data_IF_173897874507
#
_entry.id   IF_173897874507
#
_cell.length_a   1.000
_cell.length_b   1.000
_cell.length_c   1.000
_cell.angle_alpha   90.00
_cell.angle_beta   90.00
_cell.angle_gamma   90.00
#
_symmetry.space_group_name_H-M   'P 1'
#
loop_
_entity.id
_entity.type
_entity.pdbx_description
1 polymer ?
#
# COMPACT_ATOMS: atom_id res chain seq x y z
N UNK A 1 -11.57 1.47 -10.64
CA UNK A 1 -10.38 0.54 -10.66
C UNK A 1 -9.52 1.01 -11.59
N UNK A 2 -8.49 1.99 -11.21
CA UNK A 2 -7.26 1.92 -12.08
C UNK A 2 -6.10 2.14 -11.83
N UNK A 3 -5.37 1.19 -12.73
CA UNK A 3 -3.52 0.89 -12.47
C UNK A 3 -3.07 2.20 -13.69
N UNK A 4 -2.62 3.25 -12.59
CA UNK A 4 -1.66 4.27 -13.43
C UNK A 4 -0.24 3.60 -13.79
N UNK A 5 -0.10 2.80 -14.97
CA UNK A 5 1.37 2.86 -15.58
C UNK A 5 2.37 3.77 -16.27
N UNK A 6 3.55 3.91 -15.79
CA UNK A 6 4.67 4.71 -16.27
C UNK A 6 5.53 3.60 -16.65
N UNK A 7 6.61 4.42 -17.38
CA UNK A 7 7.79 3.57 -17.53
C UNK A 7 8.30 2.80 -16.59
N UNK A 8 8.54 3.91 -15.45
CA UNK A 8 9.04 3.77 -13.96
C UNK A 8 8.05 3.23 -12.60
N UNK A 9 6.71 3.42 -12.84
CA UNK A 9 6.18 3.16 -11.63
C UNK A 9 4.67 2.55 -12.27
N UNK A 10 3.67 1.73 -11.23
CA UNK A 10 2.62 1.92 -11.36
C UNK A 10 1.37 1.67 -9.90
N UNK A 11 0.64 2.95 -10.23
CA UNK A 11 0.28 3.38 -8.67
C UNK A 11 -1.41 3.28 -9.16
N UNK A 12 -2.46 3.10 -8.16
CA UNK A 12 -4.14 2.99 -7.79
C UNK A 12 -4.26 4.17 -7.56
N UNK A 13 -5.70 4.27 -7.78
CA UNK A 13 -6.52 5.42 -6.64
C UNK A 13 -7.40 5.14 -5.61
N UNK A 14 -6.78 3.36 -5.35
CA UNK A 14 -7.68 2.53 -4.42
C UNK A 14 -6.55 2.51 -3.33
N UNK A 15 -5.39 1.95 -4.11
CA UNK A 15 -4.64 1.28 -2.65
C UNK A 15 -3.12 2.14 -2.72
N UNK A 16 -2.49 2.38 -1.64
CA UNK A 16 -1.64 3.21 -1.01
C UNK A 16 -0.19 2.57 -2.00
N UNK A 17 -0.42 1.13 -2.29
CA UNK A 17 0.68 0.06 -2.47
C UNK A 17 1.06 0.80 -4.07
N UNK A 18 2.43 0.54 -4.36
CA UNK A 18 2.63 1.12 -5.61
C UNK A 18 3.85 -0.03 -6.34
N UNK A 19 3.92 -0.10 -7.81
CA UNK A 19 5.24 -1.14 -8.26
C UNK A 19 6.18 0.14 -8.54
N UNK A 20 7.33 -0.11 -8.30
CA UNK A 20 8.53 0.72 -9.03
C UNK A 20 9.74 -0.19 -9.71
N UNK A 21 10.40 0.20 -10.93
CA UNK A 21 11.52 -0.48 -11.54
C UNK A 21 12.45 0.37 -10.19
N UNK A 22 13.03 -1.39 -10.42
CA UNK A 22 14.95 -1.04 -9.78
C UNK A 22 16.02 -1.17 -10.67
N UNK A 23 16.89 -0.55 -10.87
CA UNK A 23 18.28 -0.41 -11.62
C UNK A 23 18.66 -1.52 -11.74
N UNK A 24 19.19 -2.38 -12.60
CA UNK A 24 20.47 -3.38 -12.55
C UNK A 24 19.61 -4.46 -13.25
N UNK A 25 18.29 -4.76 -13.42
CA UNK A 25 18.08 -5.76 -14.24
C UNK A 25 17.48 -5.61 -15.34
N UNK A 26 17.06 -6.02 -16.46
CA UNK A 26 16.37 -5.49 -17.18
C UNK A 26 15.20 -7.03 -17.43
N UNK A 27 15.36 -7.99 -17.24
CA UNK A 27 13.93 -8.80 -17.43
C UNK A 27 13.32 -8.75 -16.37
N UNK A 28 13.56 -8.52 -15.25
CA UNK A 28 12.72 -8.23 -13.87
C UNK A 28 13.28 -7.02 -13.04
N UNK A 29 12.73 -5.94 -13.78
CA UNK A 29 13.16 -4.53 -12.96
C UNK A 29 12.03 -4.38 -11.49
N UNK A 30 10.39 -5.11 -12.18
CA UNK A 30 10.16 -4.79 -10.81
C UNK A 30 10.41 -5.06 -10.22
N UNK A 31 9.93 -4.14 -8.53
CA UNK A 31 9.63 -4.37 -7.32
C UNK A 31 7.74 -3.67 -6.83
N UNK A 32 7.19 -4.32 -6.00
CA UNK A 32 5.96 -4.54 -5.50
C UNK A 32 6.37 -3.53 -3.85
N UNK A 33 5.53 -2.54 -3.37
CA UNK A 33 5.70 -1.58 -2.27
C UNK A 33 5.93 -2.69 -1.37
N UNK A 34 4.49 -3.78 -1.39
CA UNK A 34 3.63 -5.05 -0.08
C UNK A 34 4.48 -6.20 -0.40
N UNK A 35 5.40 -6.17 -1.64
CA UNK A 35 6.11 -7.37 -1.60
C UNK A 35 8.02 -7.01 -2.52
N UNK A 36 8.78 -6.47 -1.28
CA UNK A 36 9.69 -5.93 -1.57
C UNK A 36 10.63 -7.05 -2.11
N UNK A 37 10.61 -8.42 -1.33
CA UNK A 37 11.69 -9.14 -1.59
C UNK A 37 12.00 -10.18 -2.66
N UNK A 38 10.98 -9.80 -3.45
CA UNK A 38 10.86 -10.36 -4.70
C UNK A 38 11.03 -9.15 -6.35
N UNK A 39 11.46 -9.29 -6.99
CA UNK A 39 11.84 -8.86 -8.44
C UNK A 39 10.74 -9.87 -9.66
N UNK A 40 9.94 -8.54 -10.11
CA UNK A 40 8.87 -9.48 -11.23
C UNK A 40 9.20 -8.66 -12.48
N UNK A 41 8.55 -8.98 -13.35
CA UNK A 41 8.55 -9.27 -15.01
C UNK A 41 6.94 -7.73 -14.96
N UNK A 42 7.11 -6.82 -15.66
CA UNK A 42 6.16 -6.04 -15.79
C UNK A 42 4.78 -6.48 -15.49
N UNK A 43 4.26 -7.69 -16.71
CA UNK A 43 3.59 -8.54 -16.07
C UNK A 43 2.93 -8.68 -14.66
N UNK A 44 3.91 -9.10 -14.07
CA UNK A 44 3.72 -9.66 -13.03
C UNK A 44 3.54 -8.39 -11.71
N UNK A 45 4.35 -7.52 -12.11
CA UNK A 45 3.71 -6.47 -11.14
C UNK A 45 2.66 -5.58 -11.19
N UNK A 46 2.14 -5.81 -12.59
CA UNK A 46 0.97 -5.19 -13.23
C UNK A 46 -0.33 -5.82 -12.24
N UNK A 47 -0.13 -7.41 -11.88
CA UNK A 47 -0.88 -8.64 -11.23
C UNK A 47 -0.99 -8.38 -10.02
N UNK A 48 0.41 -8.18 -9.80
CA UNK A 48 0.19 -7.72 -8.30
C UNK A 48 -0.36 -6.15 -7.32
N UNK A 49 -0.21 -5.17 -8.28
CA UNK A 49 -1.63 -3.93 -8.48
C UNK A 49 -2.47 -4.39 -8.07
N UNK A 50 -3.31 -5.02 -9.45
CA UNK A 50 -4.69 -5.73 -9.87
C UNK A 50 -5.02 -6.37 -8.26
N UNK A 51 -4.30 -7.50 -7.90
CA UNK A 51 -4.83 -8.38 -6.38
C UNK A 51 -4.82 -7.46 -5.41
N UNK A 52 -3.95 -6.33 -5.28
CA UNK A 52 -3.88 -5.45 -4.11
C UNK A 52 -5.34 -4.29 -4.37
N UNK A 53 -5.58 -3.80 -5.26
CA UNK A 53 -6.66 -3.17 -5.56
C UNK A 53 -7.68 -4.31 -5.69
N UNK A 54 -8.09 -5.65 -5.87
CA UNK A 54 -9.22 -6.43 -5.14
C UNK A 54 -9.21 -6.48 -4.04
N UNK A 55 -8.09 -6.72 -3.06
CA UNK A 55 -8.12 -6.94 -1.71
C UNK A 55 -8.48 -5.83 -0.85
N UNK A 56 -8.29 -4.74 -1.47
CA UNK A 56 -8.24 -3.24 -1.04
C UNK A 56 -9.90 -2.54 -0.93
N UNK A 57 -10.54 -3.23 -2.02
CA UNK A 57 -11.65 -2.70 -2.06
C UNK A 57 -13.16 -3.73 -1.24
N UNK A 58 -13.89 -3.12 -0.54
CA UNK A 58 -14.63 -3.59 0.22
C UNK A 58 -16.16 -4.32 -0.54
N UNK A 59 -16.08 -3.38 -2.06
CA UNK A 59 -17.25 -3.69 -2.71
C UNK A 59 -17.50 -5.25 -3.50
N UNK A 60 -15.44 -5.56 -3.55
CA UNK A 60 -15.92 -6.78 -4.59
C UNK A 60 -15.23 -7.85 -3.03
N UNK A 61 -15.75 -7.98 -2.48
CA UNK A 61 -15.49 -9.12 -1.03
C UNK A 61 -16.87 -10.40 -1.63
N UNK A 62 -17.55 -9.79 -2.15
CA UNK A 62 -18.44 -11.31 -2.23
C UNK A 62 -19.10 -11.61 -3.48
N UNK A 63 -17.91 -10.22 -4.69
CA UNK A 63 -17.87 -10.63 -6.27
C UNK A 63 -16.92 -11.47 -6.55
N UNK A 64 -17.39 -12.70 -7.08
CA UNK A 64 -16.91 -14.33 -7.22
C UNK A 64 -15.91 -13.78 -8.37
N UNK A 65 -16.18 -12.84 -9.04
CA UNK A 65 -15.55 -13.10 -10.87
C UNK A 65 -14.11 -11.95 -10.19
N UNK A 66 -14.40 -11.12 -9.30
CA UNK A 66 -13.61 -10.83 -8.53
C UNK A 66 -12.19 -11.52 -7.95
N UNK A 67 -12.98 -12.19 -7.02
CA UNK A 67 -12.22 -13.48 -6.29
C UNK A 67 -11.44 -14.05 -7.39
N UNK A 68 -11.89 -14.76 -8.10
CA UNK A 68 -11.07 -15.58 -9.41
C UNK A 68 -10.42 -14.68 -9.74
N UNK A 69 -10.42 -13.09 -10.11
CA UNK A 69 -9.14 -12.62 -11.13
C UNK A 69 -8.02 -12.33 -10.38
N UNK A 70 -8.46 -12.07 -8.52
CA UNK A 70 -7.37 -12.15 -7.20
C UNK A 70 -6.80 -13.47 -7.62
N UNK A 71 -7.58 -14.69 -7.49
CA UNK A 71 -6.71 -15.93 -7.04
C UNK A 71 -5.62 -16.28 -8.58
N UNK A 72 -6.19 -15.71 -9.29
CA UNK A 72 -5.43 -15.51 -11.02
C UNK A 72 -3.88 -14.77 -10.36
N UNK A 73 -3.92 -13.78 -10.47
CA UNK A 73 -3.22 -12.60 -9.79
C UNK A 73 -1.94 -13.44 -8.85
N UNK A 74 -2.25 -13.89 -8.17
CA UNK A 74 -1.73 -14.44 -6.46
C UNK A 74 -0.89 -15.27 -7.69
N UNK A 75 -1.51 -16.44 -8.51
CA UNK A 75 -0.84 -17.36 -9.30
C UNK A 75 0.45 -16.87 -10.00
N UNK A 76 0.27 -15.67 -10.44
CA UNK A 76 1.25 -15.42 -11.85
C UNK A 76 2.10 -14.81 -10.91
N UNK A 77 2.25 -14.36 -9.56
CA UNK A 77 2.99 -14.05 -8.69
C UNK A 77 4.00 -15.20 -7.49
N UNK A 78 2.86 -16.33 -8.20
CA UNK A 78 4.02 -17.94 -7.49
C UNK A 78 3.40 -17.70 -5.99
N UNK A 79 1.94 -17.34 -5.38
CA UNK A 79 1.73 -17.10 -4.29
C UNK A 79 0.08 -17.44 -4.34
N UNK A 80 -0.72 -18.60 -3.04
CA UNK A 80 -1.51 -18.54 -3.02
C UNK A 80 -2.30 -17.11 -2.62
N UNK A 81 -3.54 -17.44 -2.74
CA UNK A 81 -4.41 -16.28 -2.63
C UNK A 81 -4.48 -15.88 -1.18
N UNK A 82 -4.77 -16.85 -0.75
CA UNK A 82 -4.78 -16.50 1.42
C UNK A 82 -3.61 -15.82 1.91
N UNK A 83 -2.04 -16.08 1.02
CA UNK A 83 -1.03 -15.71 1.44
C UNK A 83 -0.71 -14.63 0.74
N UNK A 84 -1.24 -13.96 -0.34
CA UNK A 84 -1.53 -12.72 -0.44
C UNK A 84 -2.13 -11.90 0.33
N UNK A 85 -3.55 -12.24 0.91
CA UNK A 85 -4.14 -11.66 2.16
C UNK A 85 -3.37 -11.07 2.96
N UNK A 86 -2.82 -12.19 3.73
CA UNK A 86 -1.43 -12.25 4.50
C UNK A 86 -0.74 -11.10 4.85
N UNK A 87 0.01 -10.88 3.31
CA UNK A 87 1.16 -10.24 3.44
C UNK A 87 0.98 -8.93 3.22
N UNK A 88 -0.48 -8.32 2.33
CA UNK A 88 -1.34 -7.26 2.25
C UNK A 88 -1.60 -6.80 3.50
N UNK A 89 -2.57 -7.75 4.71
CA UNK A 89 -2.77 -7.52 5.81
C UNK A 89 -1.58 -6.73 6.72
N UNK A 90 -0.59 -7.44 6.81
CA UNK A 90 0.69 -7.00 7.35
C UNK A 90 1.29 -5.62 6.81
N UNK A 91 1.02 -4.97 5.66
CA UNK A 91 1.47 -4.38 5.15
C UNK A 91 0.45 -3.02 5.39
N UNK A 92 -0.37 -3.42 5.68
CA UNK A 92 -1.45 -2.54 5.97
C UNK A 92 -1.22 -2.23 7.41
N UNK A 93 -0.96 -3.01 8.26
CA UNK A 93 -0.76 -3.11 9.92
C UNK A 93 0.82 -2.49 9.78
N UNK A 94 1.69 -2.79 9.26
CA UNK A 94 2.98 -1.47 9.24
C UNK A 94 2.41 0.07 9.22
N UNK A 95 1.86 0.42 7.97
CA UNK A 95 1.43 1.68 7.72
C UNK A 95 0.74 2.25 8.79
N UNK A 96 -0.64 1.27 9.50
CA UNK A 96 -1.03 1.98 10.49
C UNK A 96 -0.68 2.25 11.91
N UNK A 97 0.78 1.58 12.00
CA UNK A 97 2.02 1.58 13.20
C UNK A 97 2.76 2.87 12.54
N UNK A 98 3.41 3.05 11.19
CA UNK A 98 4.03 4.24 11.06
C UNK A 98 3.13 5.80 11.02
N UNK A 99 1.56 5.38 11.00
CA UNK A 99 0.97 6.80 10.67
C UNK A 99 0.78 7.09 12.42
N UNK A 100 0.77 5.97 13.23
CA UNK A 100 0.66 6.33 14.57
C UNK A 100 1.50 7.18 15.52
N UNK A 101 3.30 7.38 14.66
CA UNK A 101 3.95 7.82 15.14
C UNK A 101 3.85 9.00 14.78
N UNK A 102 3.10 10.19 15.33
CA UNK A 102 2.83 11.04 15.28
C UNK A 102 4.29 11.62 15.89
N UNK A 103 5.22 12.37 15.13
CA UNK A 103 6.38 13.39 15.26
C UNK A 103 6.18 13.88 16.86
N UNK A 104 6.85 13.31 18.21
CA UNK A 104 7.21 14.08 20.03
C UNK A 104 7.25 15.27 19.69
N UNK A 105 7.46 16.33 18.35
CA UNK A 105 7.79 17.41 18.17
C UNK A 105 6.72 18.59 17.99
N UNK A 106 5.08 18.23 17.73
CA UNK A 106 4.04 18.97 17.91
C UNK A 106 3.24 19.23 19.12
N UNK A 107 4.15 18.94 20.36
CA UNK A 107 3.79 18.82 22.00
C UNK A 107 3.82 20.11 22.88
N UNK A 108 4.76 20.81 22.15
CA UNK A 108 5.42 21.83 23.08
C UNK A 108 5.09 23.32 22.60
N UNK A 109 4.05 23.88 22.00
CA UNK A 109 3.71 24.95 21.28
C UNK A 109 2.13 25.11 21.95
N UNK A 110 1.49 24.12 22.26
CA UNK A 110 -0.14 23.95 23.09
C UNK A 110 -0.33 24.44 24.57
N UNK A 111 1.31 23.99 24.85
CA UNK A 111 1.18 24.09 27.08
C UNK A 111 1.16 25.67 27.50
N UNK A 112 1.85 26.92 26.63
CA UNK A 112 1.67 27.67 27.06
C UNK A 112 0.08 29.21 26.86
N UNK A 113 -0.79 28.36 26.62
CA UNK A 113 -2.21 29.38 26.15
C UNK A 113 -2.66 29.48 27.40
N UNK A 114 -2.36 29.87 29.00
CA UNK A 114 -2.79 29.47 30.15
C UNK A 114 -2.42 30.70 30.53
N UNK A 115 -2.73 32.25 30.83
CA UNK A 115 -3.82 32.99 31.39
C UNK A 115 -3.56 34.43 30.92
N UNK A 116 -5.18 35.08 31.39
CA UNK A 116 -5.35 36.31 30.85
C UNK A 116 -5.04 37.01 32.63
N UNK A 117 -4.37 37.90 32.32
CA UNK A 117 -4.03 39.31 33.23
C UNK A 117 -4.91 39.52 33.92
N UNK A 118 -5.42 38.90 35.08
CA UNK A 118 -6.24 39.33 36.14
C UNK A 118 -5.82 40.67 36.29
N UNK A 119 -6.94 42.42 35.96
CA UNK A 119 -6.49 43.19 36.42
C UNK A 119 -6.79 43.46 37.80
N UNK A 120 -6.35 43.54 38.50
CA UNK A 120 -6.50 44.36 39.88
C UNK A 120 -6.38 45.68 39.82
N UNK A 121 -6.75 46.73 40.70
CA UNK A 121 -7.37 48.12 40.92
C UNK A 121 -7.69 48.80 39.69
#
# INVERSE_FOLDING_TARGET
MTIYATDWSMTSDITPETAHRVPGDFLMPWRLSWLPDRRLSAEQARAGMELDEIVSDPALVYDQAALARGAHCAGMLGLLWEHAIVLLSKRLSARLREGATVPADLDEDLRFAGDPPCVLS
#
